data_IF_600950982608
#
_entry.id   IF_600950982608
#
_cell.length_a   1.000
_cell.length_b   1.000
_cell.length_c   1.000
_cell.angle_alpha   90.00
_cell.angle_beta   90.00
_cell.angle_gamma   90.00
#
_symmetry.space_group_name_H-M   'P 1'
#
loop_
_entity.id
_entity.type
_entity.pdbx_description
1 polymer ?
#
# COMPACT_ATOMS: atom_id res chain seq x y z
N UNK A 1 -62.10 -28.69 68.54
CA UNK A 1 -61.17 -27.89 68.42
C UNK A 1 -60.23 -27.83 67.37
N UNK A 2 -60.14 -27.52 66.61
CA UNK A 2 -59.77 -27.52 64.83
C UNK A 2 -58.67 -26.66 65.19
N UNK A 3 -56.89 -27.53 65.05
CA UNK A 3 -55.72 -26.86 65.18
C UNK A 3 -55.24 -25.96 63.80
N UNK A 4 -54.78 -24.89 64.28
CA UNK A 4 -54.17 -23.84 63.22
C UNK A 4 -53.95 -24.55 61.89
N UNK A 5 -54.01 -23.84 61.22
CA UNK A 5 -53.30 -24.17 59.48
C UNK A 5 -51.58 -23.81 60.08
N UNK A 6 -50.52 -24.55 59.60
CA UNK A 6 -49.42 -24.18 59.16
C UNK A 6 -49.28 -23.12 58.50
N UNK A 7 -47.90 -22.19 59.14
CA UNK A 7 -47.30 -20.88 58.01
C UNK A 7 -46.89 -21.40 56.51
N UNK A 8 -47.17 -20.73 55.93
CA UNK A 8 -46.72 -20.98 54.58
C UNK A 8 -45.15 -20.69 54.18
N UNK A 9 -44.20 -21.75 54.00
CA UNK A 9 -42.81 -21.55 53.71
C UNK A 9 -42.50 -20.12 53.26
N UNK A 10 -41.48 -19.55 53.83
CA UNK A 10 -41.49 -18.82 52.68
C UNK A 10 -40.60 -18.95 51.30
N UNK A 11 -40.88 -18.40 50.01
CA UNK A 11 -40.69 -18.20 48.91
C UNK A 11 -38.99 -18.14 48.87
N UNK A 12 -38.54 -19.29 48.28
CA UNK A 12 -36.85 -19.46 47.93
C UNK A 12 -36.28 -17.82 47.06
N UNK A 13 -35.53 -17.50 47.40
CA UNK A 13 -34.58 -16.30 46.81
C UNK A 13 -34.67 -16.92 45.33
N UNK A 14 -34.48 -15.60 44.12
CA UNK A 14 -34.39 -15.86 43.01
C UNK A 14 -32.90 -15.71 43.03
N UNK A 15 -32.28 -16.93 42.28
CA UNK A 15 -30.71 -17.13 42.17
C UNK A 15 -30.45 -15.72 41.24
N UNK A 16 -29.13 -15.54 41.31
CA UNK A 16 -28.53 -13.98 40.63
C UNK A 16 -28.59 -14.48 39.21
N UNK A 17 -28.59 -13.11 38.48
CA UNK A 17 -28.19 -13.13 37.08
C UNK A 17 -26.98 -13.67 36.93
N UNK A 18 -27.03 -14.58 35.97
CA UNK A 18 -25.70 -14.85 35.04
C UNK A 18 -25.00 -13.98 34.96
N UNK A 19 -23.78 -13.57 34.60
CA UNK A 19 -22.50 -13.01 34.65
C UNK A 19 -22.83 -13.05 33.08
N UNK A 20 -23.20 -11.25 32.37
CA UNK A 20 -22.81 -11.83 30.57
C UNK A 20 -21.68 -12.25 29.89
N UNK A 21 -21.80 -12.96 29.13
CA UNK A 21 -20.60 -13.23 28.35
C UNK A 21 -19.79 -12.72 28.05
N UNK A 22 -18.14 -12.89 27.88
CA UNK A 22 -17.51 -11.53 27.86
C UNK A 22 -17.42 -11.76 25.94
N UNK A 23 -17.34 -10.51 25.69
CA UNK A 23 -17.15 -10.15 24.02
C UNK A 23 -16.01 -11.02 23.51
N UNK A 24 -16.13 -11.81 22.48
CA UNK A 24 -15.24 -12.18 21.75
C UNK A 24 -14.39 -11.64 21.25
N UNK A 25 -13.08 -12.09 21.09
CA UNK A 25 -11.56 -11.96 20.79
C UNK A 25 -12.02 -10.90 19.27
N UNK A 26 -11.44 -10.03 19.05
CA UNK A 26 -11.28 -9.59 17.60
C UNK A 26 -10.72 -10.86 16.56
N UNK A 27 -11.40 -11.00 15.15
CA UNK A 27 -11.04 -12.24 14.10
C UNK A 27 -9.61 -11.75 14.10
N UNK A 28 -8.63 -12.82 13.78
CA UNK A 28 -7.26 -12.57 13.03
C UNK A 28 -7.59 -12.02 11.58
N UNK A 29 -6.98 -11.00 10.91
CA UNK A 29 -6.56 -10.02 10.20
C UNK A 29 -6.58 -11.27 8.66
N UNK A 30 -7.14 -10.82 8.14
CA UNK A 30 -7.66 -11.79 6.35
C UNK A 30 -6.26 -11.90 6.24
N UNK A 31 -6.57 -13.01 5.23
CA UNK A 31 -5.47 -13.06 4.61
C UNK A 31 -4.77 -12.21 3.78
N UNK A 32 -3.58 -12.10 2.89
CA UNK A 32 -3.17 -11.54 2.28
C UNK A 32 -3.63 -11.44 0.95
N UNK A 33 -4.30 -10.43 -0.12
CA UNK A 33 -4.54 -10.29 -0.97
C UNK A 33 -3.54 -10.90 -2.06
N UNK A 34 -4.56 -11.58 -2.79
CA UNK A 34 -3.86 -12.35 -3.84
C UNK A 34 -2.36 -11.47 -4.89
N UNK A 35 -1.19 -12.09 -4.80
CA UNK A 35 -0.12 -11.54 -5.33
C UNK A 35 -0.70 -10.78 -6.47
N UNK A 36 -0.43 -9.43 -7.26
CA UNK A 36 -0.64 -9.29 -8.26
C UNK A 36 -0.45 -9.58 -9.66
N UNK A 37 -0.88 -9.83 -10.36
CA UNK A 37 -0.27 -10.39 -11.28
C UNK A 37 0.79 -9.46 -12.07
N UNK A 38 1.82 -9.76 -11.99
CA UNK A 38 2.92 -9.08 -12.55
C UNK A 38 3.46 -9.23 -14.20
N UNK A 39 2.64 -8.17 -14.68
CA UNK A 39 2.37 -7.33 -15.58
C UNK A 39 2.92 -6.04 -15.57
N UNK A 40 3.83 -5.90 -15.06
CA UNK A 40 4.55 -4.46 -14.81
C UNK A 40 4.21 -4.15 -16.21
N UNK A 41 3.37 -2.53 -15.70
CA UNK A 41 3.88 -1.59 -17.13
C UNK A 41 5.32 -0.87 -17.00
N UNK A 42 5.74 -0.71 -18.84
CA UNK A 42 6.65 -1.03 -18.77
C UNK A 42 6.62 0.06 -20.23
N UNK A 43 7.49 1.48 -19.65
CA UNK A 43 7.65 2.52 -20.37
C UNK A 43 8.87 3.18 -20.68
N UNK A 44 9.24 3.82 -22.04
CA UNK A 44 10.54 4.55 -22.44
C UNK A 44 10.52 5.78 -22.05
N UNK A 45 11.90 6.08 -21.54
CA UNK A 45 11.98 7.66 -20.99
C UNK A 45 13.60 7.87 -21.23
N UNK A 46 13.38 8.88 -21.11
CA UNK A 46 15.25 9.36 -21.33
C UNK A 46 15.67 9.99 -19.68
N UNK A 47 16.63 9.70 -19.05
CA UNK A 47 17.10 10.05 -17.55
C UNK A 47 18.17 11.40 -17.73
N UNK A 48 17.35 12.47 -16.29
CA UNK A 48 18.04 13.46 -16.44
C UNK A 48 18.62 13.48 -15.15
N UNK A 49 20.24 14.19 -15.40
CA UNK A 49 20.80 14.48 -13.56
C UNK A 49 20.58 15.29 -13.04
N UNK A 50 18.94 16.52 -13.78
CA UNK A 50 18.78 17.57 -12.78
C UNK A 50 18.28 17.27 -11.79
N UNK A 51 18.10 17.92 -10.44
CA UNK A 51 17.38 17.09 -9.23
C UNK A 51 16.62 18.26 -8.69
N UNK A 52 16.34 19.24 -9.49
CA UNK A 52 14.91 20.35 -9.26
C UNK A 52 13.57 19.87 -9.13
N UNK A 53 12.69 20.17 -8.49
CA UNK A 53 11.72 19.94 -8.36
C UNK A 53 10.90 20.87 -9.18
N UNK A 54 11.21 20.09 -10.72
CA UNK A 54 10.63 21.22 -11.96
C UNK A 54 9.54 20.23 -13.03
N UNK A 55 9.21 20.09 -13.87
CA UNK A 55 8.54 18.99 -14.83
C UNK A 55 10.24 18.53 -15.61
N UNK A 56 10.03 17.67 -15.96
CA UNK A 56 11.72 16.79 -16.25
C UNK A 56 11.71 17.35 -17.94
N UNK A 57 10.02 17.45 -18.63
CA UNK A 57 9.96 17.66 -20.19
C UNK A 57 9.32 16.33 -20.66
N UNK A 58 8.95 16.37 -21.62
CA UNK A 58 8.38 15.27 -22.35
C UNK A 58 9.38 14.29 -22.31
N UNK A 59 8.37 12.70 -22.07
CA UNK A 59 9.40 11.52 -22.12
C UNK A 59 11.05 11.95 -21.18
N UNK A 60 10.57 12.14 -20.16
CA UNK A 60 12.16 12.36 -19.11
C UNK A 60 11.46 12.01 -18.05
N UNK A 61 12.58 11.66 -16.94
CA UNK A 61 12.63 11.05 -15.86
C UNK A 61 13.66 11.54 -14.88
N UNK A 62 13.55 11.97 -13.54
CA UNK A 62 14.83 12.35 -13.05
C UNK A 62 14.60 12.46 -11.26
N UNK A 63 15.43 12.40 -10.42
CA UNK A 63 15.59 12.37 -9.09
C UNK A 63 15.48 13.52 -8.83
N UNK A 64 15.21 13.26 -6.89
CA UNK A 64 15.24 15.20 -6.58
C UNK A 64 17.17 14.92 -6.00
N UNK A 65 18.28 13.60 -6.54
CA UNK A 65 18.97 13.56 -5.50
C UNK A 65 20.17 12.85 -6.91
N UNK A 66 21.81 13.62 -6.94
CA UNK A 66 22.31 12.98 -7.49
C UNK A 66 22.83 11.70 -7.90
N UNK A 67 23.00 11.16 -6.37
CA UNK A 67 22.73 9.73 -5.43
C UNK A 67 21.96 8.99 -5.68
N UNK A 68 21.50 8.02 -6.45
CA UNK A 68 19.93 6.77 -6.46
C UNK A 68 19.79 6.55 -5.14
N UNK A 69 21.06 6.00 -4.52
CA UNK A 69 20.65 5.48 -3.15
C UNK A 69 20.26 7.00 -1.83
N UNK A 70 20.16 8.28 -2.39
CA UNK A 70 19.71 9.22 -1.71
C UNK A 70 18.33 9.55 -1.95
N UNK A 71 18.34 8.97 -2.73
CA UNK A 71 16.70 9.74 -3.74
C UNK A 71 15.70 8.93 -2.63
N UNK A 72 14.31 10.40 -2.79
CA UNK A 72 13.39 10.11 -2.23
C UNK A 72 12.04 10.49 -3.08
N UNK A 73 12.39 11.28 -3.71
CA UNK A 73 11.10 11.96 -4.90
C UNK A 73 12.14 11.15 -6.53
N UNK A 74 10.73 10.81 -7.07
CA UNK A 74 11.08 10.18 -8.96
C UNK A 74 10.56 11.63 -9.19
N UNK A 75 10.76 12.62 -10.56
CA UNK A 75 9.80 13.11 -10.88
C UNK A 75 9.94 12.43 -12.49
N UNK A 76 8.90 12.20 -12.86
CA UNK A 76 8.52 11.60 -13.97
C UNK A 76 7.22 12.21 -14.43
N UNK A 77 7.52 12.49 -16.49
CA UNK A 77 6.71 12.93 -17.19
C UNK A 77 5.56 12.33 -17.18
N UNK A 78 4.42 13.23 -17.90
CA UNK A 78 3.19 12.12 -18.02
C UNK A 78 2.86 12.07 -19.06
N UNK A 79 3.92 12.25 -20.40
CA UNK A 79 4.31 11.59 -21.26
C UNK A 79 5.41 10.61 -21.50
N UNK A 80 5.29 9.54 -22.02
CA UNK A 80 6.44 8.12 -22.73
C UNK A 80 7.09 9.11 -23.45
N UNK A 81 9.01 8.52 -23.78
CA UNK A 81 9.29 8.88 -24.94
C UNK A 81 8.52 8.86 -26.52
N UNK A 82 7.94 8.12 -26.17
CA UNK A 82 7.22 7.52 -27.80
C UNK A 82 6.11 9.14 -27.65
N UNK A 83 5.71 9.52 -26.72
CA UNK A 83 4.71 10.73 -26.61
C UNK A 83 3.37 10.17 -26.15
N UNK A 84 3.18 8.97 -25.28
CA UNK A 84 2.20 8.77 -25.07
C UNK A 84 2.02 9.05 -23.61
N UNK A 85 0.59 9.68 -23.47
CA UNK A 85 -0.02 9.88 -22.51
C UNK A 85 -0.19 8.47 -21.17
N UNK A 86 0.67 8.68 -20.61
CA UNK A 86 0.52 7.41 -19.09
C UNK A 86 0.46 7.98 -17.60
N UNK A 87 -0.18 9.34 -17.96
CA UNK A 87 -1.19 10.27 -16.26
C UNK A 87 -2.13 9.01 -16.30
N UNK A 88 -2.93 8.33 -16.96
CA UNK A 88 -3.71 7.51 -16.64
C UNK A 88 -3.45 6.44 -15.30
N UNK A 89 -2.34 5.97 -15.98
CA UNK A 89 -1.87 4.69 -15.27
C UNK A 89 -0.71 5.40 -13.78
N UNK A 90 -0.08 6.53 -13.95
CA UNK A 90 0.54 7.31 -12.98
C UNK A 90 -0.41 7.38 -11.92
N UNK A 91 -1.24 7.84 -11.70
CA UNK A 91 -2.06 8.09 -10.86
C UNK A 91 -3.00 6.46 -10.09
N UNK A 92 -2.49 5.70 -10.62
CA UNK A 92 -2.92 4.55 -9.55
C UNK A 92 -2.04 3.73 -9.39
N UNK A 93 -0.67 4.18 -9.36
CA UNK A 93 0.70 3.65 -8.89
C UNK A 93 0.47 3.39 -7.38
N UNK A 94 0.24 4.30 -7.02
CA UNK A 94 -0.24 4.40 -5.13
C UNK A 94 -1.67 4.07 -5.07
N UNK A 95 -2.61 3.40 -5.10
CA UNK A 95 -3.69 2.94 -4.91
C UNK A 95 -3.91 1.69 -4.19
N UNK A 96 -2.65 0.76 -3.90
CA UNK A 96 -2.87 -0.08 -3.05
C UNK A 96 -2.75 0.47 -1.57
N UNK A 97 -3.55 -0.66 -0.79
CA UNK A 97 -3.19 0.11 0.45
C UNK A 97 -2.08 -0.96 1.48
N UNK A 98 -1.66 -1.22 1.35
CA UNK A 98 0.13 -1.63 1.32
C UNK A 98 0.72 -0.50 1.72
N UNK A 99 1.76 -0.72 2.77
CA UNK A 99 2.71 -0.05 3.24
C UNK A 99 3.53 0.39 1.93
N UNK A 100 4.23 -0.80 1.43
CA UNK A 100 4.67 -0.68 0.15
C UNK A 100 3.27 -0.50 -1.21
N UNK A 101 3.73 0.20 -1.34
CA UNK A 101 2.47 0.35 -2.88
C UNK A 101 2.74 -0.40 -4.08
N UNK A 102 4.40 -0.63 -4.07
CA UNK A 102 4.27 -1.29 -5.35
C UNK A 102 6.21 -0.90 -5.71
N UNK A 103 6.83 -1.26 -6.80
CA UNK A 103 8.37 -1.01 -7.11
C UNK A 103 8.40 -0.74 -8.09
N UNK A 104 9.17 0.36 -8.55
CA UNK A 104 9.82 0.56 -10.07
C UNK A 104 11.44 0.27 -10.09
N UNK A 105 11.51 -0.03 -11.17
CA UNK A 105 12.95 -0.52 -11.92
C UNK A 105 13.37 0.76 -12.85
N UNK A 106 14.09 1.24 -13.22
CA UNK A 106 14.67 2.43 -13.88
C UNK A 106 15.62 1.06 -14.58
N UNK A 107 16.21 0.68 -15.69
CA UNK A 107 17.39 0.42 -16.44
C UNK A 107 17.60 0.88 -17.42
N UNK A 108 18.97 0.77 -17.94
CA UNK A 108 19.47 1.18 -19.20
C UNK A 108 18.78 0.22 -20.00
N UNK A 109 18.19 1.24 -21.50
CA UNK A 109 17.37 0.62 -22.71
C UNK A 109 18.42 -0.31 -23.24
N UNK A 110 19.93 -0.23 -23.37
CA UNK A 110 20.37 -1.38 -23.60
C UNK A 110 20.85 -2.58 -23.27
N UNK A 111 21.30 -2.13 -21.87
CA UNK A 111 21.91 -3.20 -20.47
C UNK A 111 20.98 -3.29 -19.30
N UNK A 112 20.15 -4.47 -19.31
CA UNK A 112 19.28 -4.62 -18.69
C UNK A 112 19.78 -5.17 -16.89
N UNK A 113 20.91 -5.30 -16.98
CA UNK A 113 22.02 -5.34 -15.68
C UNK A 113 22.36 -3.96 -14.98
N UNK A 114 22.66 -2.85 -16.16
CA UNK A 114 23.11 -1.36 -15.36
C UNK A 114 21.13 -1.05 -14.93
N UNK A 115 20.40 -0.90 -13.48
CA UNK A 115 19.44 -0.50 -13.28
C UNK A 115 19.40 -0.43 -11.70
N UNK A 116 18.83 0.95 -11.10
CA UNK A 116 18.02 0.75 -9.74
C UNK A 116 16.98 0.40 -9.79
N UNK A 117 16.62 -0.33 -8.11
CA UNK A 117 15.53 -0.38 -7.91
C UNK A 117 14.95 0.29 -7.43
N UNK A 118 13.23 0.47 -6.65
CA UNK A 118 13.09 1.76 -5.64
C UNK A 118 11.77 0.53 -5.24
N UNK A 119 11.81 0.58 -4.17
CA UNK A 119 10.00 0.69 -3.35
C UNK A 119 9.33 2.11 -3.80
N UNK A 120 7.96 2.05 -4.01
CA UNK A 120 6.81 3.38 -3.88
C UNK A 120 6.17 2.67 -2.54
N UNK A 121 6.39 3.89 -1.62
CA UNK A 121 6.33 3.89 -0.04
C UNK A 121 5.16 4.85 -0.05
N UNK A 122 5.02 5.76 -0.92
CA UNK A 122 3.94 6.89 -0.26
C UNK A 122 2.99 7.66 -0.90
N UNK A 123 1.76 8.43 -1.25
CA UNK A 123 1.00 8.73 -2.32
C UNK A 123 2.11 9.76 -3.02
N UNK A 124 1.79 9.40 -4.39
CA UNK A 124 1.86 10.57 -5.77
C UNK A 124 1.43 11.76 -5.57
N UNK A 125 2.03 12.76 -6.41
CA UNK A 125 1.42 13.88 -6.52
C UNK A 125 1.44 14.14 -7.58
N UNK A 126 0.32 14.59 -8.40
CA UNK A 126 0.23 14.97 -9.98
C UNK A 126 0.58 16.39 -9.74
N UNK A 127 1.64 16.89 -10.62
CA UNK A 127 1.85 18.29 -10.78
C UNK A 127 1.35 18.42 -12.19
N UNK A 128 1.97 19.97 -12.84
CA UNK A 128 1.63 20.46 -14.04
C UNK A 128 2.68 19.66 -14.74
N UNK A 129 2.26 18.44 -15.73
CA UNK A 129 3.10 17.94 -17.09
C UNK A 129 3.69 16.91 -16.46
N UNK A 130 4.12 16.55 -14.81
CA UNK A 130 4.61 15.53 -14.10
C UNK A 130 4.11 15.04 -12.86
N UNK A 131 4.38 13.94 -12.64
CA UNK A 131 4.29 13.11 -11.66
C UNK A 131 5.49 13.12 -10.42
N UNK A 132 5.09 13.43 -8.98
CA UNK A 132 6.31 13.17 -7.71
C UNK A 132 5.77 12.12 -7.19
N UNK A 133 6.59 11.26 -7.22
CA UNK A 133 6.49 9.99 -7.09
C UNK A 133 7.37 9.62 -5.65
N UNK A 134 6.98 9.06 -4.59
CA UNK A 134 7.64 8.75 -3.13
C UNK A 134 8.34 7.69 -3.48
N UNK A 135 9.89 7.20 -3.35
CA UNK A 135 10.65 5.96 -3.59
C UNK A 135 11.67 5.97 -2.58
N UNK A 136 11.79 5.04 -2.17
CA UNK A 136 13.25 4.68 -1.41
C UNK A 136 14.07 3.39 -2.16
N UNK A 137 15.28 3.89 -2.44
CA UNK A 137 16.15 2.84 -3.01
C UNK A 137 16.82 1.85 -2.42
N UNK A 138 16.60 0.23 -2.92
CA UNK A 138 16.61 -1.02 -2.75
C UNK A 138 17.65 -1.39 -3.67
N UNK A 139 18.16 -1.16 -4.34
CA UNK A 139 19.38 -2.24 -5.16
C UNK A 139 19.81 -1.34 -6.69
N UNK A 140 21.02 -1.61 -7.09
CA UNK A 140 21.37 -1.40 -8.29
C UNK A 140 22.09 -0.18 -8.21
N UNK A 141 22.06 0.64 -9.49
CA UNK A 141 23.01 1.68 -9.93
C UNK A 141 23.12 2.66 -8.37
N UNK A 142 23.82 3.63 -8.67
CA UNK A 142 23.85 4.68 -7.90
C UNK A 142 23.74 6.22 -8.94
N UNK A 143 23.91 5.88 -10.25
CA UNK A 143 23.25 7.44 -11.03
C UNK A 143 23.32 6.48 -12.27
N UNK A 144 22.69 7.52 -13.07
CA UNK A 144 22.56 7.01 -14.58
C UNK A 144 23.67 8.14 -15.08
N UNK A 145 23.58 8.19 -16.59
CA UNK A 145 24.35 9.69 -17.34
C UNK A 145 23.29 10.34 -17.64
N UNK A 146 23.17 11.48 -17.75
CA UNK A 146 22.34 12.87 -18.62
C UNK A 146 22.05 11.98 -20.01
N UNK A 147 20.39 12.20 -20.43
CA UNK A 147 20.21 12.16 -21.83
C UNK A 147 20.34 10.35 -21.87
N UNK A 148 20.50 9.51 -20.87
CA UNK A 148 20.82 7.91 -21.19
C UNK A 148 19.08 7.57 -21.08
N UNK A 149 18.96 6.58 -22.32
CA UNK A 149 17.43 5.99 -22.71
C UNK A 149 17.52 4.88 -21.90
N UNK A 150 16.36 5.13 -21.01
CA UNK A 150 15.91 4.38 -19.69
C UNK A 150 14.52 3.25 -20.35
N UNK A 151 14.48 1.90 -19.64
CA UNK A 151 13.18 1.60 -19.35
C UNK A 151 12.91 1.50 -18.35
N UNK A 152 11.59 2.05 -17.90
CA UNK A 152 11.02 2.26 -16.15
C UNK A 152 9.75 1.04 -16.28
N UNK A 153 10.00 0.37 -15.42
CA UNK A 153 8.97 -1.09 -15.08
C UNK A 153 8.35 -0.78 -13.81
N UNK A 154 7.10 -0.20 -13.55
CA UNK A 154 6.41 -0.61 -12.39
C UNK A 154 5.46 -1.55 -12.18
N UNK A 155 5.30 -2.37 -11.04
CA UNK A 155 5.14 -3.43 -10.26
C UNK A 155 4.02 -3.12 -9.53
N UNK A 156 3.06 -3.35 -9.50
CA UNK A 156 1.62 -2.55 -8.27
C UNK A 156 2.07 -4.06 -7.04
N UNK A 157 1.93 -3.74 -5.69
CA UNK A 157 1.85 -4.62 -4.45
C UNK A 157 0.14 -4.89 -4.57
N UNK A 158 -0.61 -5.40 -4.23
CA UNK A 158 -1.69 -6.10 -3.92
C UNK A 158 -2.17 -5.37 -2.88
N UNK A 159 -3.81 -5.12 -2.77
CA UNK A 159 -4.17 -4.11 -1.57
C UNK A 159 -4.30 -5.40 -0.23
N UNK A 160 -3.39 -5.02 0.76
CA UNK A 160 -3.80 -5.43 2.10
C UNK A 160 -5.20 -6.12 2.38
N UNK A 161 -5.32 -7.43 2.79
CA UNK A 161 -6.29 -7.86 3.15
C UNK A 161 -7.06 -6.89 4.65
N UNK A 162 -8.49 -6.60 4.38
CA UNK A 162 -9.16 -6.41 5.76
C UNK A 162 -9.18 -7.21 6.93
N UNK A 163 -8.98 -6.17 8.26
CA UNK A 163 -8.82 -7.26 9.40
C UNK A 163 -10.36 -8.16 9.60
N UNK A 164 -10.27 -9.17 9.87
CA UNK A 164 -11.29 -10.44 10.24
C UNK A 164 -12.18 -9.35 11.33
N UNK A 165 -13.28 -9.89 10.84
CA UNK A 165 -15.12 -9.65 11.63
C UNK A 165 -14.77 -9.77 13.18
N UNK A 166 -14.60 -8.98 14.66
CA UNK A 166 -14.87 -9.16 15.90
C UNK A 166 -15.90 -10.65 15.94
N UNK A 167 -15.16 -11.20 16.56
CA UNK A 167 -15.79 -12.68 17.24
C UNK A 167 -17.38 -12.31 17.76
N UNK A 168 -18.13 -13.22 17.57
CA UNK A 168 -19.48 -12.93 18.04
C UNK A 168 -19.39 -13.05 19.57
N UNK A 169 -20.23 -12.37 20.33
CA UNK A 169 -20.32 -12.19 21.99
C UNK A 169 -20.80 -13.57 22.36
N UNK A 170 -20.54 -14.04 23.50
CA UNK A 170 -20.81 -15.20 24.07
C UNK A 170 -21.92 -15.23 24.40
N UNK A 171 -22.56 -16.49 24.79
CA UNK A 171 -23.87 -17.16 25.26
C UNK A 171 -23.49 -16.51 26.75
N UNK A 172 -25.33 -15.65 26.83
CA UNK A 172 -25.58 -15.66 28.32
C UNK A 172 -25.73 -16.28 28.72
N UNK A 173 -24.99 -16.83 30.25
CA UNK A 173 -25.19 -17.56 31.14
C UNK A 173 -26.62 -17.75 31.14
N UNK A 174 -26.92 -18.94 31.33
CA UNK A 174 -28.22 -19.70 31.98
C UNK A 174 -28.27 -19.99 33.65
N UNK A 175 -29.39 -19.45 33.84
CA UNK A 175 -29.58 -19.31 35.09
C UNK A 175 -30.36 -20.66 35.99
#
# INVERSE_FOLDING_TARGET
VQGAQGVQGAQGVQGATGSGGSTGSTGPTGPQGADGNFGGATFDYTFSTNTADSDPGTGTLKFNNSSLGGASLMYIDDEDDGGNDIQPFLRTIDDSTSTVKGHVRVSNRLDASDFALFTISGTSTEASGYFKVSVSHLSGASSFSNSEDVIVTFARTGTKGDTGAQGVQGAQGVQ
#
